data_IF_792253951404
#
_entry.id   IF_792253951404
#
_cell.length_a   1.000
_cell.length_b   1.000
_cell.length_c   1.000
_cell.angle_alpha   90.00
_cell.angle_beta   90.00
_cell.angle_gamma   90.00
#
_symmetry.space_group_name_H-M   'P 1'
#
loop_
_entity.id
_entity.type
_entity.pdbx_description
1 polymer ?
#
# COMPACT_ATOMS: atom_id res chain seq x y z
N UNK A 1 -30.38 -34.57 22.20
CA UNK A 1 -29.78 -33.11 21.31
C UNK A 1 -29.10 -33.27 19.85
N UNK A 2 -29.71 -33.17 19.02
CA UNK A 2 -28.95 -33.95 17.80
C UNK A 2 -27.79 -33.12 17.54
N UNK A 3 -26.08 -33.15 17.67
CA UNK A 3 -25.46 -31.92 16.97
C UNK A 3 -25.25 -32.62 15.87
N UNK A 4 -25.65 -31.03 15.26
CA UNK A 4 -25.10 -30.68 13.68
C UNK A 4 -23.80 -30.52 13.43
N UNK A 5 -23.12 -31.21 12.61
CA UNK A 5 -21.40 -30.90 12.33
C UNK A 5 -21.84 -30.04 11.11
N UNK A 6 -20.96 -28.68 11.14
CA UNK A 6 -20.82 -28.10 10.43
C UNK A 6 -19.09 -28.47 9.74
N UNK A 7 -19.82 -29.07 8.28
CA UNK A 7 -19.20 -29.32 7.04
C UNK A 7 -18.54 -28.19 6.54
N UNK A 8 -17.30 -28.10 6.97
CA UNK A 8 -16.63 -26.68 5.98
C UNK A 8 -15.62 -27.76 4.94
N UNK A 9 -16.30 -27.73 3.81
CA UNK A 9 -15.87 -27.81 1.94
C UNK A 9 -13.75 -27.65 2.54
N UNK A 10 -12.75 -28.78 2.41
CA UNK A 10 -11.86 -28.53 2.46
C UNK A 10 -11.63 -28.12 0.86
N UNK A 11 -11.69 -26.62 0.68
CA UNK A 11 -11.40 -25.88 -0.84
C UNK A 11 -9.84 -26.55 -1.02
N UNK A 12 -9.32 -27.18 -1.65
CA UNK A 12 -8.07 -27.77 -2.18
C UNK A 12 -7.67 -26.10 -2.39
N UNK A 13 -6.10 -26.23 -1.62
CA UNK A 13 -5.42 -24.97 -2.08
C UNK A 13 -5.29 -24.96 -3.44
N UNK A 14 -5.61 -24.83 -4.29
CA UNK A 14 -5.09 -24.48 -5.78
C UNK A 14 -4.07 -24.05 -5.64
N UNK A 15 -3.09 -24.66 -5.89
CA UNK A 15 -1.59 -24.65 -6.14
C UNK A 15 -1.25 -23.22 -6.97
N UNK A 16 -1.06 -22.07 -6.28
CA UNK A 16 -0.43 -20.60 -6.92
C UNK A 16 0.05 -21.08 -7.90
N UNK A 17 0.23 -21.01 -8.68
CA UNK A 17 1.07 -20.81 -10.22
C UNK A 17 2.44 -20.08 -9.44
N UNK A 18 3.59 -20.71 -9.76
CA UNK A 18 4.53 -19.73 -9.57
C UNK A 18 4.43 -18.57 -10.23
N UNK A 19 3.80 -18.07 -11.08
CA UNK A 19 3.69 -16.83 -11.56
C UNK A 19 2.95 -16.16 -10.80
N UNK A 20 1.86 -16.74 -10.19
CA UNK A 20 0.61 -16.31 -9.15
C UNK A 20 1.19 -15.82 -7.73
N UNK A 21 2.24 -16.44 -6.84
CA UNK A 21 3.06 -16.11 -6.15
C UNK A 21 4.00 -14.79 -6.68
N UNK A 22 4.58 -14.82 -7.60
CA UNK A 22 5.70 -13.63 -8.10
C UNK A 22 4.71 -12.25 -7.48
N UNK A 23 3.32 -12.39 -8.41
CA UNK A 23 2.44 -11.40 -7.98
C UNK A 23 2.14 -10.75 -7.10
N UNK A 24 1.54 -11.64 -6.38
CA UNK A 24 1.35 -11.24 -4.80
C UNK A 24 2.46 -10.60 -4.12
N UNK A 25 3.82 -11.58 -4.69
CA UNK A 25 5.27 -10.54 -4.22
C UNK A 25 4.93 -9.57 -4.21
N UNK A 26 5.13 -9.14 -5.55
CA UNK A 26 5.50 -7.94 -6.17
C UNK A 26 4.53 -6.69 -6.13
N UNK A 27 3.06 -6.99 -5.11
CA UNK A 27 2.31 -5.90 -4.90
C UNK A 27 2.17 -5.95 -4.04
N UNK A 28 2.41 -6.78 -2.85
CA UNK A 28 3.01 -6.99 -1.14
C UNK A 28 4.08 -5.62 -1.65
N UNK A 29 5.22 -5.47 -1.91
CA UNK A 29 6.54 -4.82 -1.73
C UNK A 29 6.28 -3.33 -2.38
N UNK A 30 4.95 -3.07 -3.44
CA UNK A 30 4.58 -1.76 -3.86
C UNK A 30 4.05 -1.34 -3.05
N UNK A 31 2.62 -2.25 -2.43
CA UNK A 31 1.95 -1.52 -1.25
C UNK A 31 3.27 -0.98 0.02
N UNK A 32 3.91 -1.62 0.24
CA UNK A 32 5.20 -0.89 1.41
C UNK A 32 5.69 -0.52 1.05
N UNK A 33 6.57 0.14 -0.52
CA UNK A 33 7.21 1.06 -0.75
C UNK A 33 6.17 2.62 -1.40
N UNK A 34 4.76 2.01 -1.34
CA UNK A 34 4.24 3.14 -1.47
C UNK A 34 3.68 3.90 -0.13
N UNK A 35 3.55 3.02 0.97
CA UNK A 35 3.66 3.35 2.24
C UNK A 35 4.31 4.24 2.49
N UNK A 36 6.02 3.96 2.42
CA UNK A 36 6.97 4.06 2.89
C UNK A 36 7.48 5.90 2.54
N UNK A 37 6.76 5.72 1.26
CA UNK A 37 6.99 7.26 0.33
C UNK A 37 6.11 7.85 0.54
N UNK A 38 4.84 7.75 0.93
CA UNK A 38 4.06 8.57 1.65
C UNK A 38 4.22 9.55 2.78
N UNK A 39 4.75 8.54 3.33
CA UNK A 39 5.08 8.71 5.05
C UNK A 39 6.49 10.12 4.92
N UNK A 40 7.13 9.11 3.89
CA UNK A 40 8.22 10.03 4.04
C UNK A 40 8.00 11.63 3.37
N UNK A 41 7.32 11.83 2.20
CA UNK A 41 6.76 12.76 1.84
C UNK A 41 5.63 13.53 2.83
N UNK A 42 4.79 13.29 3.21
CA UNK A 42 4.27 13.94 4.55
C UNK A 42 5.21 14.25 5.77
N UNK A 43 6.23 13.84 6.26
CA UNK A 43 7.69 14.63 7.08
C UNK A 43 8.09 15.21 6.37
N UNK A 44 8.69 15.00 4.92
CA UNK A 44 9.28 16.47 3.96
C UNK A 44 8.65 18.03 3.96
N UNK A 45 9.15 18.38 4.96
CA UNK A 45 8.32 19.70 5.14
C UNK A 45 8.99 21.06 3.70
N UNK A 46 8.53 20.77 2.88
CA UNK A 46 9.04 21.45 1.27
C UNK A 46 8.68 22.97 2.05
N UNK A 47 9.39 23.64 1.56
CA UNK A 47 9.58 24.88 1.65
C UNK A 47 10.08 25.72 1.03
N UNK A 48 9.27 26.50 -0.27
CA UNK A 48 9.88 27.60 -1.38
C UNK A 48 9.87 28.62 -0.59
N UNK A 49 10.78 29.63 -1.49
CA UNK A 49 11.35 30.98 -0.85
C UNK A 49 11.46 31.86 -2.04
N UNK A 50 10.37 32.35 -2.24
CA UNK A 50 10.27 33.33 -3.56
C UNK A 50 11.42 34.55 -3.66
N UNK A 51 11.92 35.05 -4.33
CA UNK A 51 12.86 36.47 -4.60
C UNK A 51 12.63 37.51 -4.17
N UNK A 52 11.34 37.44 -3.25
CA UNK A 52 10.94 38.58 -2.34
C UNK A 52 11.27 38.37 -0.65
N UNK A 53 11.26 36.96 -0.48
CA UNK A 53 12.33 36.13 0.63
C UNK A 53 10.62 35.23 1.12
N UNK A 54 9.37 35.44 0.64
CA UNK A 54 7.97 35.09 0.85
C UNK A 54 8.21 33.27 0.90
N UNK A 55 7.73 33.03 2.13
CA UNK A 55 7.33 31.38 2.41
C UNK A 55 6.27 30.84 1.35
N UNK A 56 6.71 29.78 0.65
CA UNK A 56 5.64 29.11 0.34
C UNK A 56 5.57 27.56 0.68
N UNK A 57 4.84 26.96 0.66
CA UNK A 57 4.57 25.88 0.73
C UNK A 57 3.49 24.79 -0.49
N UNK A 58 4.82 24.35 -0.98
CA UNK A 58 4.09 23.54 -1.99
C UNK A 58 3.48 22.26 -1.58
N UNK A 59 2.45 22.01 -1.57
CA UNK A 59 1.63 20.82 -1.66
C UNK A 59 2.04 19.22 -2.59
N UNK A 60 2.74 18.83 -2.03
CA UNK A 60 3.18 17.48 -3.07
C UNK A 60 2.41 16.99 -3.57
N UNK A 61 1.06 16.50 -2.24
CA UNK A 61 0.38 15.81 -2.59
C UNK A 61 -0.62 16.71 -3.63
N UNK A 62 -0.22 16.74 -5.09
CA UNK A 62 -1.14 17.12 -6.48
C UNK A 62 -2.21 16.07 -6.35
N UNK A 63 -3.78 16.24 -5.83
CA UNK A 63 -4.90 15.98 -5.92
C UNK A 63 -4.75 14.68 -6.74
N UNK A 64 -4.85 13.33 -6.00
CA UNK A 64 -5.60 12.24 -5.98
C UNK A 64 -6.60 12.00 -4.70
#
# INVERSE_FOLDING_TARGET
MRASDIVIPKVEKAELSQQSSKIVEAYRKECRSQELTEVELNRRKIIMIDEYGNIKKPSILSEH
#
